data_IF_649509364859
#
_entry.id   IF_649509364859
#
_cell.length_a   1.000
_cell.length_b   1.000
_cell.length_c   1.000
_cell.angle_alpha   90.00
_cell.angle_beta   90.00
_cell.angle_gamma   90.00
#
_symmetry.space_group_name_H-M   'P 1'
#
loop_
_entity.id
_entity.type
_entity.pdbx_description
1 polymer ?
#
# COMPACT_ATOMS: atom_id res chain seq x y z
N UNK A 1 -34.59 4.65 18.90
CA UNK A 1 -34.76 3.24 18.29
C UNK A 1 -34.22 2.48 18.90
N UNK A 2 -34.90 1.05 18.73
CA UNK A 2 -34.52 -0.19 19.22
C UNK A 2 -33.57 -0.91 18.09
N UNK A 3 -32.40 -1.39 18.34
CA UNK A 3 -31.61 -2.23 17.63
C UNK A 3 -32.69 -3.23 16.67
N UNK A 4 -33.41 -3.48 17.15
CA UNK A 4 -34.73 -4.74 16.30
C UNK A 4 -34.36 -3.79 14.90
N UNK A 5 -35.24 -2.34 15.80
CA UNK A 5 -35.85 -1.32 14.63
C UNK A 5 -34.89 -1.04 13.75
N UNK A 6 -33.56 -0.62 13.92
CA UNK A 6 -32.25 -1.09 12.86
C UNK A 6 -32.24 -1.48 11.67
N UNK A 7 -32.07 -2.74 12.89
CA UNK A 7 -31.64 -4.20 11.91
C UNK A 7 -32.68 -4.64 10.66
N UNK A 8 -33.80 -4.19 10.79
CA UNK A 8 -35.02 -5.00 10.08
C UNK A 8 -35.01 -3.57 8.88
N UNK A 9 -34.75 -2.06 9.08
CA UNK A 9 -34.50 -1.16 7.91
C UNK A 9 -33.09 -1.68 7.31
N UNK A 10 -32.32 -1.98 7.67
CA UNK A 10 -31.07 -2.50 7.19
C UNK A 10 -31.81 -3.53 6.26
N UNK A 11 -31.96 -4.18 6.53
CA UNK A 11 -32.56 -5.92 5.57
C UNK A 11 -33.28 -5.26 4.20
N UNK A 12 -34.01 -4.11 4.68
CA UNK A 12 -35.53 -3.89 3.98
C UNK A 12 -34.65 -2.99 2.68
N UNK A 13 -32.92 -2.58 3.14
CA UNK A 13 -32.50 -1.43 2.45
C UNK A 13 -31.52 -2.41 1.92
N UNK A 14 -31.44 -3.82 1.82
CA UNK A 14 -30.41 -5.15 0.82
C UNK A 14 -28.80 -4.89 2.08
N UNK A 15 -29.60 -4.42 3.05
CA UNK A 15 -28.03 -4.29 3.81
C UNK A 15 -28.12 -5.54 5.03
N UNK A 16 -27.42 -6.51 5.53
CA UNK A 16 -27.39 -7.35 5.82
C UNK A 16 -26.00 -6.77 7.53
N UNK A 17 -27.14 -7.00 8.96
CA UNK A 17 -25.89 -6.76 10.10
C UNK A 17 -25.16 -7.23 10.45
N UNK A 18 -23.77 -7.44 10.84
CA UNK A 18 -23.15 -8.67 10.63
C UNK A 18 -22.43 -7.80 11.94
N UNK A 19 -22.17 -8.31 13.38
CA UNK A 19 -20.91 -8.09 14.20
C UNK A 19 -19.54 -8.19 13.56
N UNK A 20 -18.93 -7.30 12.94
CA UNK A 20 -17.38 -7.06 12.83
C UNK A 20 -16.58 -7.10 13.95
N UNK A 21 -16.41 -8.67 14.93
CA UNK A 21 -15.24 -8.64 15.69
C UNK A 21 -14.15 -8.32 15.09
N UNK A 22 -13.52 -7.18 15.24
CA UNK A 22 -12.44 -6.64 14.95
C UNK A 22 -11.57 -8.03 15.45
N UNK A 23 -11.36 -9.16 14.88
CA UNK A 23 -10.92 -9.83 15.11
C UNK A 23 -9.09 -9.88 14.78
N UNK A 24 -8.80 -9.30 16.04
CA UNK A 24 -7.33 -9.02 16.62
C UNK A 24 -6.59 -8.87 15.26
N UNK A 25 -5.84 -8.10 14.76
CA UNK A 25 -4.62 -7.91 14.09
C UNK A 25 -3.65 -8.64 14.38
N UNK A 26 -4.11 -10.59 14.74
CA UNK A 26 -2.06 -11.21 14.86
C UNK A 26 -1.34 -10.55 14.43
N UNK A 27 -0.24 -9.77 14.36
CA UNK A 27 0.88 -9.22 14.03
C UNK A 27 1.03 -9.98 12.43
N UNK A 28 0.62 -9.93 11.70
CA UNK A 28 0.40 -10.90 10.46
C UNK A 28 1.98 -10.09 9.68
N UNK A 29 2.66 -9.01 10.23
CA UNK A 29 4.28 -8.98 10.01
C UNK A 29 5.40 -10.03 10.26
N UNK A 30 4.75 -10.68 11.84
CA UNK A 30 5.87 -11.73 11.60
C UNK A 30 5.20 -13.00 10.95
N UNK A 31 4.77 -13.27 10.11
CA UNK A 31 3.99 -14.57 9.51
C UNK A 31 5.35 -14.64 8.31
N UNK A 32 6.00 -16.42 8.05
CA UNK A 32 6.99 -16.39 7.51
C UNK A 32 6.92 -15.86 6.22
N UNK A 33 5.69 -15.93 5.21
CA UNK A 33 5.53 -15.86 3.96
C UNK A 33 5.13 -14.25 4.05
N UNK A 34 4.82 -13.20 4.81
CA UNK A 34 5.01 -11.91 5.19
C UNK A 34 6.99 -11.48 5.13
N UNK A 35 7.37 -12.11 6.22
CA UNK A 35 8.45 -11.67 6.07
C UNK A 35 9.27 -11.70 4.49
N UNK A 36 9.47 -12.89 3.87
CA UNK A 36 9.92 -12.84 2.65
C UNK A 36 9.50 -12.58 1.63
N UNK A 37 8.19 -11.93 1.67
CA UNK A 37 8.43 -11.05 0.79
C UNK A 37 8.07 -9.49 0.82
N UNK A 38 8.76 -9.08 2.20
CA UNK A 38 8.91 -8.16 2.29
C UNK A 38 10.73 -7.99 2.45
N UNK A 39 11.71 -8.84 2.64
CA UNK A 39 12.48 -9.23 2.01
C UNK A 39 12.90 -8.90 0.68
N UNK A 40 12.04 -9.52 0.32
CA UNK A 40 12.22 -9.10 -1.76
C UNK A 40 12.18 -7.85 -2.22
N UNK A 41 11.20 -7.39 -1.29
CA UNK A 41 10.76 -6.14 -1.74
C UNK A 41 11.37 -4.76 -0.85
N UNK A 42 12.72 -4.91 0.09
CA UNK A 42 13.94 -4.25 0.32
C UNK A 42 14.64 -4.57 -0.69
N UNK A 43 14.99 -5.52 -1.23
CA UNK A 43 16.06 -6.13 -2.07
C UNK A 43 15.58 -5.33 -3.47
N UNK A 44 14.64 -5.54 -3.72
CA UNK A 44 14.30 -4.60 -5.46
C UNK A 44 13.96 -2.95 -4.93
N UNK A 45 13.89 -2.45 -3.83
CA UNK A 45 13.70 -0.91 -3.66
C UNK A 45 15.33 -0.53 -3.46
N UNK A 46 16.36 -1.30 -3.19
CA UNK A 46 17.56 -1.40 -2.68
C UNK A 46 18.30 -1.13 -4.04
N UNK A 47 18.00 -2.15 -5.35
CA UNK A 47 18.26 -2.07 -6.09
C UNK A 47 17.88 -0.85 -7.43
N UNK A 48 16.79 0.06 -6.94
CA UNK A 48 16.08 0.74 -8.05
C UNK A 48 16.54 1.93 -6.65
N UNK A 49 17.55 2.33 -5.48
CA UNK A 49 17.68 3.60 -5.26
C UNK A 49 18.57 4.37 -5.99
N UNK A 50 19.60 4.06 -7.00
CA UNK A 50 20.29 4.36 -6.92
C UNK A 50 19.55 5.64 -8.57
N UNK A 51 18.06 5.21 -8.56
CA UNK A 51 17.73 5.60 -9.43
C UNK A 51 16.18 6.52 -9.50
N UNK A 52 16.05 6.82 -8.00
CA UNK A 52 15.08 7.00 -7.32
C UNK A 52 15.25 8.50 -7.26
N UNK A 53 14.13 9.05 -7.81
CA UNK A 53 14.12 10.56 -7.39
C UNK A 53 14.15 11.00 -6.16
N UNK A 54 14.97 12.33 -5.62
CA UNK A 54 14.57 12.92 -4.37
C UNK A 54 14.30 14.11 -4.73
N UNK A 55 13.55 14.57 -3.15
CA UNK A 55 12.47 15.77 -3.51
C UNK A 55 13.17 16.24 -2.52
N UNK A 56 12.84 17.80 -1.96
CA UNK A 56 13.02 18.68 -0.89
C UNK A 56 12.18 18.70 -0.19
N UNK A 57 11.90 19.24 1.22
CA UNK A 57 10.51 19.51 1.99
C UNK A 57 9.79 20.40 1.31
N UNK A 58 10.22 21.27 0.43
CA UNK A 58 9.61 22.24 -0.28
C UNK A 58 8.86 21.62 -1.56
N UNK A 59 9.37 20.28 -2.01
CA UNK A 59 8.58 19.88 -3.34
C UNK A 59 9.01 19.99 -4.52
N UNK A 60 10.70 20.30 -4.39
CA UNK A 60 11.20 20.43 -5.25
C UNK A 60 12.34 19.45 -5.62
N UNK A 61 12.45 19.36 -6.53
CA UNK A 61 13.48 17.95 -6.91
C UNK A 61 14.61 18.35 -6.41
N UNK A 62 15.53 17.54 -5.70
CA UNK A 62 16.97 17.50 -5.45
C UNK A 62 17.86 17.02 -6.76
N UNK A 63 18.82 17.83 -6.25
CA UNK A 63 19.81 17.79 -7.85
C UNK A 63 20.27 15.89 -7.48
N UNK A 64 20.65 15.18 -8.40
CA UNK A 64 20.93 13.86 -7.93
C UNK A 64 21.68 13.59 -9.43
N UNK A 65 23.04 12.63 -8.66
CA UNK A 65 23.98 12.77 -10.11
C UNK A 65 22.70 11.08 -10.61
N UNK A 66 22.74 10.77 -11.51
CA UNK A 66 22.02 9.34 -12.25
C UNK A 66 23.10 8.51 -12.11
N UNK A 67 23.24 7.27 -12.41
CA UNK A 67 24.18 6.13 -13.38
C UNK A 67 23.92 6.48 -14.33
N UNK A 68 25.05 5.92 -15.26
CA UNK A 68 25.35 6.51 -16.48
C UNK A 68 24.43 6.42 -17.02
N UNK A 69 23.78 4.81 -17.44
CA UNK A 69 22.53 4.12 -17.99
C UNK A 69 21.37 4.68 -17.52
N UNK A 70 21.23 5.80 -16.70
CA UNK A 70 19.96 6.25 -15.97
C UNK A 70 19.98 7.57 -16.63
N UNK A 71 19.02 7.74 -17.92
CA UNK A 71 18.50 8.94 -18.75
C UNK A 71 16.96 9.22 -18.75
N UNK A 72 16.50 10.71 -18.39
CA UNK A 72 15.10 11.09 -18.27
C UNK A 72 14.55 10.51 -19.64
N UNK A 73 15.16 10.24 -20.60
CA UNK A 73 14.48 9.89 -21.82
C UNK A 73 15.54 8.61 -22.79
N UNK A 74 15.96 8.13 -21.30
CA UNK A 74 17.00 7.03 -22.00
C UNK A 74 15.79 5.51 -22.51
N UNK A 75 16.23 4.47 -23.55
CA UNK A 75 15.31 3.84 -23.72
C UNK A 75 16.38 2.76 -22.62
N UNK A 76 16.87 2.30 -21.79
CA UNK A 76 17.36 1.84 -20.73
C UNK A 76 16.67 1.55 -19.71
N UNK A 77 17.30 3.26 -18.61
CA UNK A 77 16.91 3.17 -17.29
C UNK A 77 16.54 4.85 -17.27
N UNK A 78 15.39 4.76 -16.38
CA UNK A 78 15.00 5.91 -16.16
C UNK A 78 14.91 6.79 -14.58
N UNK A 79 14.86 7.86 -14.33
CA UNK A 79 14.84 8.27 -12.91
C UNK A 79 13.29 7.67 -12.63
N UNK A 80 12.61 7.28 -11.48
CA UNK A 80 12.02 6.89 -10.90
C UNK A 80 11.11 7.23 -10.09
N UNK A 81 10.17 7.27 -10.20
CA UNK A 81 9.28 8.36 -8.57
C UNK A 81 8.17 7.34 -7.86
N UNK A 82 8.85 6.80 -6.62
CA UNK A 82 7.55 5.72 -6.04
C UNK A 82 6.59 7.01 -5.78
N UNK A 83 5.96 6.00 -5.29
CA UNK A 83 4.35 6.88 -4.99
C UNK A 83 4.21 5.42 -3.51
N UNK A 84 4.66 6.19 -2.15
CA UNK A 84 3.72 5.27 -1.37
C UNK A 84 2.48 5.39 -0.59
N UNK A 85 1.51 4.56 -0.71
CA UNK A 85 0.78 4.66 0.27
C UNK A 85 0.50 4.17 1.73
N UNK A 86 -0.04 4.79 2.83
CA UNK A 86 0.09 4.96 3.86
C UNK A 86 -1.21 3.67 4.21
N UNK A 87 -2.07 3.98 3.99
CA UNK A 87 -3.28 3.09 4.16
C UNK A 87 -3.83 2.48 2.38
N UNK A 88 -3.81 1.00 2.51
CA UNK A 88 -4.41 0.20 1.38
C UNK A 88 -5.57 -0.17 1.84
N UNK A 89 -6.56 -0.04 1.82
CA UNK A 89 -8.19 -0.37 2.26
C UNK A 89 -8.32 -1.56 1.26
N UNK A 90 -7.66 -2.52 1.53
CA UNK A 90 -8.21 -4.00 1.02
C UNK A 90 -9.64 -4.52 1.09
N UNK A 91 -10.33 -3.57 1.22
CA UNK A 91 -12.07 -4.16 1.10
C UNK A 91 -12.79 -4.88 -0.15
N UNK A 92 -11.62 -5.64 -0.57
CA UNK A 92 -12.45 -6.46 -2.34
C UNK A 92 -12.20 -7.79 -1.71
N UNK A 93 -13.30 -8.13 -1.30
CA UNK A 93 -13.99 -9.59 -1.54
C UNK A 93 -13.63 -10.56 0.00
N UNK A 94 -13.08 -10.32 1.19
CA UNK A 94 -12.89 -11.34 2.30
C UNK A 94 -14.30 -11.96 3.01
N UNK A 95 -15.01 -11.33 2.16
CA UNK A 95 -16.59 -11.54 2.32
C UNK A 95 -17.50 -12.88 2.26
N UNK A 96 -17.05 -13.88 1.75
CA UNK A 96 -17.26 -15.52 1.53
C UNK A 96 -17.56 -16.40 2.94
#
# INVERSE_FOLDING_TARGET
>A
IKSRTARNWLHRLGYSWKDIKKGVFLDGHERPDVVEARKAFLQELKELEPYLVEFNADGTMKVKIYPADCQVFGKKRRPVIIIVHDESTFHANDGR
#
